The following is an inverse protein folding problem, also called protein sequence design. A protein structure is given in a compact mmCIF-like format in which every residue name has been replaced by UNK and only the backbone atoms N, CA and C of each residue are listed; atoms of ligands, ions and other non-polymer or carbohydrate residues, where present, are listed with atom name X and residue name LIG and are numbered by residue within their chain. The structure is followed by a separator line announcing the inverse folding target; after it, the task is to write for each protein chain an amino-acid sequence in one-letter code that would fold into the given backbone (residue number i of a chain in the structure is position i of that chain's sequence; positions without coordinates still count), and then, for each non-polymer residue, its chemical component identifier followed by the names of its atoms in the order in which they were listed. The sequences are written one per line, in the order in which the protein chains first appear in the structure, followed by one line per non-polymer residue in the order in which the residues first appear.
data_IF_430791759161
#
_entry.id   IF_430791759161
#
_cell.length_a   1.000
_cell.length_b   1.000
_cell.length_c   1.000
_cell.angle_alpha   90.00
_cell.angle_beta   90.00
_cell.angle_gamma   90.00
#
_symmetry.space_group_name_H-M   'P 1'
#
loop_
_entity.id
_entity.type
_entity.pdbx_description
1 polymer ?
#
# COMPACT_ATOMS: atom_id res chain seq x y z
N UNK A 1 -2.15 -3.31 7.26
CA UNK A 1 -2.04 -4.82 6.76
C UNK A 1 -0.23 -5.60 6.24
N UNK A 2 -0.71 -6.51 6.84
CA UNK A 2 0.87 -7.01 6.91
C UNK A 2 1.73 -8.04 6.17
N UNK A 3 2.78 -7.88 5.77
CA UNK A 3 3.11 -8.80 4.29
C UNK A 3 4.60 -9.18 4.41
N UNK A 4 4.86 -10.16 3.43
CA UNK A 4 6.21 -9.91 3.04
C UNK A 4 6.64 -9.97 1.55
N UNK A 5 7.87 -9.71 1.64
CA UNK A 5 7.78 -9.72 -0.34
C UNK A 5 8.52 -10.72 -1.44
N UNK A 6 8.65 -11.01 -1.98
CA UNK A 6 9.02 -11.96 -2.51
C UNK A 6 10.56 -11.99 -2.64
N UNK A 7 11.44 -10.57 -2.15
CA UNK A 7 12.55 -10.79 -1.48
C UNK A 7 12.67 -10.94 -0.31
N UNK A 8 11.57 -11.70 0.47
CA UNK A 8 11.78 -11.55 1.85
C UNK A 8 11.48 -10.41 2.92
N UNK A 9 11.39 -9.30 2.66
CA UNK A 9 11.44 -8.17 3.46
C UNK A 9 9.91 -7.80 3.69
N UNK A 10 9.76 -7.76 5.23
CA UNK A 10 8.40 -7.60 5.81
C UNK A 10 8.38 -5.84 5.80
N UNK A 11 6.76 -5.80 4.91
CA UNK A 11 6.40 -4.65 5.04
C UNK A 11 4.78 -4.21 6.07
N UNK A 12 5.10 -3.48 6.10
CA UNK A 12 3.63 -2.91 7.21
C UNK A 12 2.99 -1.88 6.33
N UNK A 13 1.38 -2.19 5.89
CA UNK A 13 0.72 -0.56 5.15
C UNK A 13 0.00 -0.46 5.77
N UNK A 14 -0.23 1.34 6.67
CA UNK A 14 -1.79 1.53 6.60
C UNK A 14 -2.21 2.39 5.56
N UNK A 15 -3.54 1.76 5.39
CA UNK A 15 -4.02 2.20 4.48
C UNK A 15 -5.67 3.34 5.53
N UNK A 16 -5.64 4.84 5.18
CA UNK A 16 -6.79 5.35 5.51
C UNK A 16 -8.06 5.08 5.27
N UNK A 17 -8.86 4.61 5.95
CA UNK A 17 -10.38 4.02 6.02
C UNK A 17 -11.30 4.15 4.80
N UNK A 18 -11.09 5.81 4.34
CA UNK A 18 -11.77 6.58 3.42
C UNK A 18 -11.42 6.02 1.90
N UNK A 19 -9.73 5.95 2.12
CA UNK A 19 -9.15 5.22 0.76
C UNK A 19 -9.55 3.74 0.71
N UNK A 20 -9.24 3.11 1.76
CA UNK A 20 -9.48 1.76 1.67
C UNK A 20 -10.92 1.02 1.10
N UNK A 21 -11.95 1.82 1.53
CA UNK A 21 -13.54 1.86 1.59
C UNK A 21 -13.58 2.16 -0.54
N UNK A 22 -13.13 3.00 -0.76
CA UNK A 22 -13.10 3.79 -2.24
C UNK A 22 -12.33 2.46 -2.71
N UNK A 23 -11.21 2.25 -2.54
CA UNK A 23 -10.00 0.80 -3.19
C UNK A 23 -11.43 -0.62 -3.51
N UNK A 24 -12.11 -0.94 -1.90
CA UNK A 24 -12.90 -1.77 -2.27
C UNK A 24 -14.04 -1.53 -2.87
N UNK A 25 -14.60 -0.04 -3.11
CA UNK A 25 -15.47 0.04 -4.30
C UNK A 25 -15.11 -0.33 -5.78
N UNK A 26 -13.94 -0.13 -5.53
CA UNK A 26 -13.18 -0.07 -7.35
C UNK A 26 -13.39 -1.30 -7.54
N UNK A 27 -12.26 -1.99 -6.38
CA UNK A 27 -12.05 -3.35 -7.00
C UNK A 27 -13.03 -4.54 -6.61
N UNK A 28 -14.40 -4.00 -6.10
CA UNK A 28 -15.07 -5.07 -5.65
C UNK A 28 -15.26 -5.78 -4.39
N UNK A 29 -13.93 -5.75 -3.60
CA UNK A 29 -14.15 -6.39 -1.81
C UNK A 29 -12.83 -5.73 -1.59
N UNK A 30 -12.82 -6.37 -0.14
CA UNK A 30 -11.56 -5.66 0.64
C UNK A 30 -10.33 -6.98 0.49
N UNK A 31 -10.82 -8.31 0.17
CA UNK A 31 -9.76 -8.47 -0.23
C UNK A 31 -9.09 -8.86 -1.79
N UNK A 32 -9.51 -7.74 -2.80
CA UNK A 32 -8.82 -7.35 -4.15
C UNK A 32 -8.33 -5.94 -3.65
N UNK A 33 -8.57 -5.32 -2.71
CA UNK A 33 -8.51 -4.20 -2.59
C UNK A 33 -7.02 -4.53 -1.94
N UNK A 34 -6.79 -5.46 -1.25
CA UNK A 34 -5.77 -5.53 -0.04
C UNK A 34 -4.78 -6.18 -1.25
N UNK A 35 -5.15 -6.99 -1.93
CA UNK A 35 -3.99 -7.84 -3.18
C UNK A 35 -3.40 -6.82 -4.16
N UNK A 36 -4.76 -6.12 -4.43
CA UNK A 36 -4.01 -4.51 -5.37
C UNK A 36 -2.49 -3.75 -4.21
N UNK A 37 -2.79 -2.82 -3.14
CA UNK A 37 -1.68 -2.71 -2.88
C UNK A 37 -0.36 -3.55 -2.35
N UNK A 38 -0.67 -4.70 -2.12
CA UNK A 38 0.53 -5.55 -2.15
C UNK A 38 1.05 -5.83 -3.36
N UNK A 39 0.29 -6.08 -4.51
CA UNK A 39 1.25 -5.87 -5.48
C UNK A 39 1.74 -4.26 -5.99
N UNK A 40 1.36 -3.52 -5.43
CA UNK A 40 1.82 -1.96 -5.83
C UNK A 40 3.33 -1.76 -5.48
N UNK A 41 3.11 -2.78 -4.03
CA UNK A 41 4.41 -2.77 -2.92
C UNK A 41 5.61 -3.46 -3.43
N UNK A 42 4.81 -4.45 -3.81
CA UNK A 42 6.16 -5.50 -4.95
C UNK A 42 6.98 -5.30 -6.50
N UNK A 43 5.96 -4.30 -6.87
CA UNK A 43 6.29 -3.91 -8.25
C UNK A 43 7.82 -2.79 -7.79
N UNK A 44 8.24 -2.02 -6.80
CA UNK A 44 8.96 -1.23 -6.47
C UNK A 44 9.77 -2.05 -5.29
N UNK A 45 9.86 -2.73 -4.57
CA UNK A 45 10.05 -3.60 -3.21
C UNK A 45 11.77 -3.42 -2.66
N UNK A 46 12.71 -3.31 -3.67
CA UNK A 46 14.21 -2.65 -4.07
C UNK A 46 14.27 -1.57 -3.94
N UNK A 47 13.15 -0.90 -3.87
CA UNK A 47 13.33 0.82 -3.26
C UNK A 47 13.65 1.06 -1.80
N UNK A 48 13.28 2.33 -1.55
CA UNK A 48 13.34 3.06 -0.32
C UNK A 48 11.73 2.74 0.05
N UNK A 49 11.54 2.58 1.46
CA UNK A 49 10.29 2.80 2.18
C UNK A 49 9.84 4.22 1.67
N UNK A 50 10.43 5.20 1.57
CA UNK A 50 9.67 6.49 1.74
C UNK A 50 9.42 6.28 0.18
N UNK A 51 9.78 6.15 -1.01
CA UNK A 51 9.92 5.49 -2.61
C UNK A 51 8.43 4.51 -2.53
N UNK A 52 8.40 3.71 -2.07
CA UNK A 52 7.68 2.38 -2.08
C UNK A 52 6.48 3.25 -1.88
N UNK A 53 6.36 4.29 -0.24
CA UNK A 53 5.22 4.61 0.08
C UNK A 53 4.51 5.98 -1.18
N UNK A 54 5.21 6.55 -1.66
CA UNK A 54 5.27 7.72 -2.90
C UNK A 54 4.43 6.76 -3.55
N UNK A 55 5.30 5.56 -4.54
CA UNK A 55 4.53 4.92 -5.50
C UNK A 55 3.20 4.59 -5.26
N UNK A 56 2.76 4.09 -4.51
CA UNK A 56 1.58 3.52 -4.14
C UNK A 56 0.23 4.76 -3.57
N UNK A 57 0.97 5.55 -3.07
CA UNK A 57 -0.07 7.11 -3.16
C UNK A 57 -0.45 7.58 -4.62
N UNK A 58 0.61 7.68 -5.49
CA UNK A 58 0.48 8.15 -6.76
C UNK A 58 -0.75 7.06 -7.53
N UNK A 59 0.12 5.91 -7.24
CA UNK A 59 -0.92 4.20 -7.83
C UNK A 59 -2.67 4.52 -7.49
N UNK A 60 -2.63 5.12 -6.44
CA UNK A 60 -4.27 5.04 -5.41
C UNK A 60 -4.60 6.61 -6.19
N UNK A 61 -3.89 7.46 -6.32
CA UNK A 61 -4.43 8.62 -6.74
C UNK A 61 -4.74 8.76 -8.11
N UNK A 62 -4.20 8.18 -9.06
CA UNK A 62 -4.07 7.79 -10.30
C UNK A 62 -5.98 6.96 -10.63
N UNK A 63 -5.73 5.93 -9.74
CA UNK A 63 -7.07 5.17 -9.88
C UNK A 63 -7.87 5.89 -9.77
N UNK A 64 -8.05 6.22 -8.31
CA UNK A 64 -9.45 7.38 -7.67
C UNK A 64 -9.90 8.74 -7.87
N UNK A 65 -8.82 9.56 -9.05
CA UNK A 65 -9.15 10.29 -9.91
C UNK A 65 -9.79 9.76 -11.04
N UNK A 66 -9.90 9.01 -11.70
CA UNK A 66 -10.67 8.26 -12.68
C UNK A 66 -12.28 8.71 -12.44
N UNK A 67 -12.23 8.19 -11.18
CA UNK A 67 -13.91 8.31 -10.99
C UNK A 67 -14.32 9.55 -10.24
N UNK A 68 -14.04 10.63 -10.78
CA UNK A 68 -14.31 11.86 -10.45
C UNK A 68 -14.09 12.67 -9.22
N UNK A 69 -14.34 12.02 -8.03
CA UNK A 69 -14.18 12.18 -6.81
C UNK A 69 -13.15 12.71 -5.80
N UNK A 70 -12.39 14.29 -5.80
CA UNK A 70 -11.42 14.41 -5.25
C UNK A 70 -12.04 15.08 -3.42
N UNK A 71 -12.07 14.02 -2.48
CA UNK A 71 -11.30 14.60 -1.24
C UNK A 71 -9.69 14.95 -0.97
N UNK A 72 -9.47 15.50 -0.11
CA UNK A 72 -8.52 15.13 0.31
C UNK A 72 -7.69 13.91 0.44
N UNK A 73 -7.34 13.26 -0.34
CA UNK A 73 -7.10 11.81 0.56
C UNK A 73 -5.65 11.54 1.67
N UNK A 74 -6.08 11.31 2.27
CA UNK A 74 -4.95 10.99 3.65
C UNK A 74 -3.94 9.93 2.81
N UNK A 75 -2.62 9.92 3.12
CA UNK A 75 -1.59 9.18 2.24
C UNK A 75 -1.56 8.05 3.04
N UNK A 76 -1.50 6.65 2.02
CA UNK A 76 -1.03 5.18 2.66
C UNK A 76 0.16 5.21 3.32
N UNK A 77 0.70 4.95 4.39
CA UNK A 77 2.13 4.97 4.81
C UNK A 77 2.23 3.15 4.66
N UNK A 78 3.38 3.30 4.68
CA UNK A 78 4.74 2.21 4.39
C UNK A 78 5.50 2.24 5.39
N UNK A 79 5.94 1.42 6.12
CA UNK A 79 6.98 1.08 6.86
C UNK A 79 7.40 -0.72 6.89
N UNK A 80 8.99 -0.65 7.11
CA UNK A 80 9.66 -1.90 6.73
C UNK A 80 9.58 -2.23 8.68
N UNK A 81 8.83 -3.30 8.93
CA UNK A 81 9.50 -4.09 10.03
C UNK A 81 10.32 -4.67 10.20
N UNK A 82 11.64 -3.87 10.55
CA UNK A 82 13.14 -4.43 10.82
C UNK A 82 12.69 -5.67 12.27
N UNK A 83 12.51 -7.04 11.56
CA UNK A 83 12.86 -8.11 12.68
C UNK A 83 14.24 -8.01 12.83
N UNK A 84 14.40 -7.04 13.80
CA UNK A 84 15.36 -7.38 14.71
C UNK A 84 15.64 -8.47 15.22
N UNK A 85 16.74 -9.09 14.27
CA UNK A 85 17.07 -10.54 14.54
C UNK A 85 18.14 -9.93 16.24
N UNK A 86 17.77 -9.83 17.17
CA UNK A 86 18.18 -9.87 18.73
C UNK A 86 18.76 -11.16 18.17
N UNK A 87 20.08 -11.80 18.11
CA UNK A 87 20.75 -12.71 18.21
C UNK A 87 21.29 -12.76 20.16
N UNK A 88 20.91 -13.91 20.39
CA UNK A 88 21.23 -14.41 21.99
C UNK A 88 21.53 -15.42 21.54
#
# INVERSE_FOLDING_TARGET
MDFTTASGKPLRVRVPRSVFDQLCLHHGNAYKAGCWITVRCCEVETLSIETIARYVNMMAKNMLNRDGTMPQMLPIEVFSTILSTLGN
#
